data_IF_512790046275
#
_entry.id   IF_512790046275
#
_cell.length_a   1.000
_cell.length_b   1.000
_cell.length_c   1.000
_cell.angle_alpha   90.00
_cell.angle_beta   90.00
_cell.angle_gamma   90.00
#
_symmetry.space_group_name_H-M   'P 1'
#
loop_
_entity.id
_entity.type
_entity.pdbx_description
1 polymer ?
#
# COMPACT_ATOMS: atom_id res chain seq x y z
N UNK A 1 5.87 -27.21 54.77
CA UNK A 1 4.83 -26.79 53.72
C UNK A 1 5.56 -26.59 52.36
N UNK A 2 5.06 -27.28 51.64
CA UNK A 2 5.67 -27.17 49.68
C UNK A 2 5.57 -25.37 49.42
N UNK A 3 6.85 -25.48 48.69
CA UNK A 3 6.24 -24.33 47.96
C UNK A 3 7.00 -24.39 46.76
N UNK A 4 6.17 -25.54 45.58
CA UNK A 4 6.86 -25.65 44.11
C UNK A 4 7.37 -24.48 44.01
N UNK A 5 8.52 -24.22 43.10
CA UNK A 5 8.73 -23.12 42.01
C UNK A 5 8.68 -23.04 40.37
N UNK A 6 6.94 -23.33 40.41
CA UNK A 6 6.99 -22.97 39.00
C UNK A 6 6.87 -21.89 37.93
N UNK A 7 8.01 -20.90 38.08
CA UNK A 7 8.48 -19.90 37.32
C UNK A 7 8.89 -19.71 36.42
N UNK A 8 8.52 -20.48 35.60
CA UNK A 8 9.43 -20.87 34.15
C UNK A 8 8.57 -20.91 32.66
N UNK A 9 6.99 -21.13 33.04
CA UNK A 9 6.12 -21.97 32.04
C UNK A 9 5.37 -20.22 31.87
N UNK A 10 4.92 -19.55 32.44
CA UNK A 10 4.16 -18.76 32.20
C UNK A 10 4.88 -17.56 31.67
N UNK A 11 6.23 -16.98 32.11
CA UNK A 11 6.95 -16.11 31.31
C UNK A 11 6.72 -16.48 29.90
N UNK A 12 7.62 -17.38 29.24
CA UNK A 12 7.68 -17.57 28.07
C UNK A 12 6.29 -17.90 27.04
N UNK A 13 5.11 -18.69 27.98
CA UNK A 13 3.91 -18.30 27.27
C UNK A 13 3.68 -16.74 26.50
N UNK A 14 3.30 -16.17 27.67
CA UNK A 14 3.99 -14.14 27.64
C UNK A 14 4.16 -13.79 26.53
N UNK A 15 5.43 -13.89 26.39
CA UNK A 15 6.63 -13.22 25.69
C UNK A 15 6.09 -14.05 24.17
N UNK A 16 5.87 -15.10 23.82
CA UNK A 16 5.45 -15.78 22.81
C UNK A 16 4.49 -15.06 22.33
N UNK A 17 3.39 -14.82 22.89
CA UNK A 17 1.92 -14.71 22.84
C UNK A 17 2.42 -12.87 22.48
N UNK A 18 3.15 -12.47 23.24
CA UNK A 18 3.41 -10.80 22.44
C UNK A 18 4.59 -10.37 20.99
N UNK A 19 5.06 -12.02 20.69
CA UNK A 19 5.36 -12.30 19.20
C UNK A 19 4.76 -12.68 18.64
N UNK A 20 4.15 -13.44 19.13
CA UNK A 20 2.53 -13.59 18.31
C UNK A 20 1.38 -12.49 17.90
N UNK A 21 1.26 -11.90 18.49
CA UNK A 21 0.50 -10.44 18.51
C UNK A 21 1.46 -9.26 17.52
N UNK A 22 2.68 -9.15 17.59
CA UNK A 22 3.32 -8.50 16.79
C UNK A 22 3.67 -9.03 15.20
N UNK A 23 3.93 -10.25 14.89
CA UNK A 23 3.88 -11.11 14.10
C UNK A 23 2.54 -10.15 13.12
N UNK A 24 1.67 -10.59 13.95
CA UNK A 24 0.06 -10.70 13.05
C UNK A 24 -0.13 -9.30 12.61
N UNK A 25 0.20 -8.07 13.68
CA UNK A 25 0.41 -6.65 12.98
C UNK A 25 0.79 -6.69 11.84
N UNK A 26 2.18 -7.66 11.90
CA UNK A 26 3.09 -7.11 10.59
C UNK A 26 1.94 -7.80 9.95
N UNK A 27 0.64 -7.74 9.31
CA UNK A 27 -0.13 -8.18 7.86
C UNK A 27 0.15 -6.95 6.97
N UNK A 28 0.25 -7.46 5.72
CA UNK A 28 0.87 -6.82 4.61
C UNK A 28 -0.20 -5.28 4.32
N UNK A 29 0.41 -4.06 4.45
CA UNK A 29 -0.59 -3.13 4.60
C UNK A 29 -0.76 -2.91 2.88
N UNK A 30 -1.34 -3.54 2.33
CA UNK A 30 -1.93 -3.47 0.93
C UNK A 30 -3.45 -2.40 0.40
N UNK A 31 -2.93 -1.30 0.48
CA UNK A 31 -3.86 -0.46 -0.30
C UNK A 31 -4.55 -0.38 -1.04
N UNK A 32 -6.08 0.06 -0.80
CA UNK A 32 -7.11 -0.14 -1.83
C UNK A 32 -7.20 1.37 -2.24
N UNK A 33 -7.68 2.25 -3.37
CA UNK A 33 -8.31 2.75 -3.55
C UNK A 33 -9.71 2.67 -4.76
N UNK A 34 -10.57 3.53 -4.33
CA UNK A 34 -11.35 3.50 -5.28
C UNK A 34 -11.84 4.82 -6.19
N UNK A 35 -12.18 4.20 -7.61
CA UNK A 35 -11.88 5.75 -8.80
C UNK A 35 -13.55 5.53 -9.26
N UNK A 36 -14.26 6.45 -9.87
CA UNK A 36 -14.85 6.26 -10.44
C UNK A 36 -15.03 5.72 -12.43
N UNK A 37 -15.93 5.13 -12.79
CA UNK A 37 -15.73 4.55 -14.02
C UNK A 37 -15.44 5.50 -15.15
N UNK A 38 -14.49 5.61 -15.91
CA UNK A 38 -14.38 6.79 -16.95
C UNK A 38 -13.69 8.02 -16.52
N UNK A 39 -13.25 7.58 -15.19
CA UNK A 39 -11.75 8.72 -14.89
C UNK A 39 -11.09 9.93 -15.45
N UNK A 40 -11.73 10.55 -15.89
CA UNK A 40 -10.84 11.90 -16.58
C UNK A 40 -9.19 12.07 -16.28
N UNK A 41 -8.53 12.59 -17.09
CA UNK A 41 -7.24 12.99 -16.26
C UNK A 41 -7.47 14.01 -15.38
N UNK A 42 -6.20 13.87 -14.29
CA UNK A 42 -6.10 14.65 -13.09
C UNK A 42 -7.45 14.76 -11.92
N UNK A 43 -8.23 13.47 -12.45
CA UNK A 43 -8.93 12.99 -11.41
C UNK A 43 -8.02 12.61 -10.12
N UNK A 44 -8.58 12.90 -8.97
CA UNK A 44 -8.04 12.17 -7.67
C UNK A 44 -8.42 11.35 -7.28
N UNK A 45 -7.74 10.26 -6.95
CA UNK A 45 -7.82 8.69 -6.30
C UNK A 45 -7.51 8.58 -4.60
N UNK A 46 -5.96 9.17 -4.62
CA UNK A 46 -5.76 9.06 -3.01
C UNK A 46 -4.93 9.87 -2.25
N UNK A 47 -4.53 10.22 -1.23
CA UNK A 47 -3.11 10.87 -0.76
C UNK A 47 -2.29 9.49 -0.18
N UNK A 48 -1.42 8.91 -1.52
CA UNK A 48 -0.51 7.86 -1.38
C UNK A 48 0.20 8.17 -0.16
N UNK A 49 1.15 9.46 -0.15
CA UNK A 49 2.50 9.49 0.44
C UNK A 49 2.06 9.77 2.34
N UNK A 50 0.26 9.69 2.35
CA UNK A 50 -0.15 9.88 3.67
C UNK A 50 -0.14 8.82 4.16
N UNK A 51 -1.04 7.53 3.59
CA UNK A 51 -1.84 6.67 3.66
C UNK A 51 -0.37 5.23 4.21
N UNK A 52 0.95 5.83 3.33
CA UNK A 52 2.59 5.19 3.37
C UNK A 52 3.07 5.71 4.75
N UNK A 53 2.82 6.93 5.40
CA UNK A 53 3.23 7.66 6.04
C UNK A 53 4.79 8.47 6.01
N UNK A 54 4.82 8.25 4.78
CA UNK A 54 5.68 9.48 3.99
C UNK A 54 5.74 10.89 4.23
N UNK A 55 6.67 11.51 4.81
CA UNK A 55 6.45 12.94 4.34
C UNK A 55 7.11 13.27 3.10
N UNK A 56 6.45 14.69 2.37
CA UNK A 56 5.88 14.92 1.16
C UNK A 56 7.76 15.44 0.75
N UNK A 57 8.84 15.82 1.74
CA UNK A 57 9.58 16.08 1.80
C UNK A 57 10.71 14.90 1.50
N UNK A 58 10.65 14.07 1.97
CA UNK A 58 11.23 12.07 1.39
C UNK A 58 10.50 11.56 0.28
N UNK A 59 9.78 12.30 -0.67
CA UNK A 59 9.48 11.90 -1.73
C UNK A 59 10.40 11.73 -2.90
N UNK A 60 10.65 12.82 -3.04
CA UNK A 60 12.28 13.33 -3.85
C UNK A 60 13.57 12.72 -3.20
N UNK A 61 14.36 12.84 -2.67
CA UNK A 61 15.15 11.90 -2.11
C UNK A 61 15.29 10.85 -2.01
N UNK A 62 13.79 9.93 -1.67
CA UNK A 62 13.87 8.41 -1.48
C UNK A 62 13.75 7.89 -2.73
N UNK A 63 13.62 8.85 -4.20
CA UNK A 63 13.06 8.33 -5.09
C UNK A 63 11.85 7.50 -5.29
N UNK A 64 10.90 8.13 -4.46
CA UNK A 64 9.23 7.43 -5.05
C UNK A 64 9.37 7.41 -5.97
N UNK A 65 8.63 6.57 -6.74
CA UNK A 65 7.84 5.89 -7.75
C UNK A 65 6.55 5.38 -7.98
N UNK A 66 5.96 5.59 -9.15
CA UNK A 66 5.01 3.89 -9.11
C UNK A 66 5.02 3.77 -10.55
N UNK A 67 4.82 2.03 -10.45
CA UNK A 67 5.18 1.65 -11.44
C UNK A 67 3.72 0.71 -11.63
N UNK A 68 2.91 0.55 -12.69
CA UNK A 68 2.04 -0.20 -12.85
C UNK A 68 1.77 -1.92 -14.11
N UNK A 69 1.56 -2.41 -13.57
CA UNK A 69 1.83 -3.81 -14.32
C UNK A 69 1.39 -4.18 -15.20
N UNK A 70 1.79 -3.64 -16.90
CA UNK A 70 0.54 -3.19 -17.97
C UNK A 70 0.74 -2.40 -18.68
N UNK A 71 0.24 -1.75 -19.15
CA UNK A 71 -0.19 -0.49 -20.40
C UNK A 71 -0.21 0.70 -19.36
N UNK A 72 1.05 1.52 -19.55
CA UNK A 72 1.53 2.40 -19.29
C UNK A 72 1.06 3.26 -18.09
N UNK A 73 1.11 4.64 -17.80
CA UNK A 73 0.80 5.41 -16.77
C UNK A 73 -0.40 6.00 -16.72
N UNK A 74 -1.04 5.37 -16.51
CA UNK A 74 -2.84 5.35 -16.10
C UNK A 74 -2.61 6.05 -14.92
N UNK A 75 -2.22 5.81 -14.16
CA UNK A 75 -1.78 6.71 -12.51
C UNK A 75 -0.48 6.94 -12.23
N UNK A 76 -0.40 8.30 -11.71
CA UNK A 76 1.04 9.09 -10.96
C UNK A 76 0.70 9.63 -10.03
N UNK A 77 1.90 9.80 -9.32
CA UNK A 77 1.72 10.65 -7.86
C UNK A 77 2.43 12.17 -8.18
N UNK A 78 1.85 13.05 -7.92
CA UNK A 78 1.98 14.14 -7.62
C UNK A 78 3.26 14.39 -6.43
N UNK A 79 4.59 14.30 -6.73
CA UNK A 79 5.42 13.88 -5.55
C UNK A 79 5.56 15.92 -4.69
N UNK A 80 4.81 16.97 -5.22
CA UNK A 80 4.55 18.14 -4.47
C UNK A 80 3.76 17.86 -3.48
N UNK A 81 2.32 17.15 -3.61
CA UNK A 81 1.08 16.98 -2.82
C UNK A 81 1.33 15.90 -2.32
N UNK A 82 1.91 14.62 -2.49
CA UNK A 82 1.64 13.14 -2.62
C UNK A 82 0.63 12.66 -2.59
N UNK A 83 -0.34 13.04 -3.79
CA UNK A 83 -1.47 12.67 -4.57
C UNK A 83 -1.15 11.75 -5.18
N UNK A 84 -1.85 10.65 -5.20
CA UNK A 84 -2.17 9.52 -6.83
C UNK A 84 -3.76 10.10 -7.46
N UNK A 85 -2.93 10.39 -8.83
CA UNK A 85 -3.96 10.72 -9.64
C UNK A 85 -4.06 10.32 -11.11
N UNK A 86 -5.30 10.26 -11.77
CA UNK A 86 -5.56 9.80 -12.79
C UNK A 86 -4.63 10.51 -14.57
N UNK A 87 -3.25 9.77 -14.71
CA UNK A 87 -2.52 10.51 -15.66
C UNK A 87 -3.09 10.19 -17.11
N UNK A 88 -3.93 8.97 -17.33
CA UNK A 88 -5.14 8.62 -18.65
C UNK A 88 -5.92 8.38 -18.51
N UNK A 89 -7.06 8.47 -19.56
CA UNK A 89 -8.68 8.07 -19.32
C UNK A 89 -8.44 6.51 -18.82
N UNK A 90 -9.02 6.34 -17.64
CA UNK A 90 -9.77 4.91 -17.66
C UNK A 90 -10.64 4.50 -17.88
N UNK A 91 -10.80 3.79 -19.55
CA UNK A 91 -11.49 3.30 -19.97
C UNK A 91 -11.57 1.68 -19.42
N UNK A 92 -13.23 1.62 -18.99
CA UNK A 92 -13.17 0.07 -18.30
C UNK A 92 -12.76 -0.93 -19.88
N UNK A 93 -13.56 -0.57 -21.31
CA UNK A 93 -13.69 -1.81 -22.03
C UNK A 93 -12.12 -1.48 -22.74
N UNK A 94 -11.09 -0.83 -22.25
CA UNK A 94 -9.49 -1.23 -22.69
C UNK A 94 -8.65 -1.90 -21.19
N UNK A 95 -9.32 -1.49 -20.60
CA UNK A 95 -8.68 -2.07 -19.24
C UNK A 95 -9.01 -3.64 -18.66
N UNK A 96 -10.54 -3.45 -18.87
CA UNK A 96 -11.05 -5.23 -18.09
C UNK A 96 -11.95 -5.53 -19.09
N UNK A 97 -12.17 -5.51 -19.97
CA UNK A 97 -13.53 -5.57 -21.44
C UNK A 97 -14.51 -5.88 -20.44
N UNK A 98 -14.64 -7.25 -20.40
CA UNK A 98 -15.83 -7.76 -20.08
C UNK A 98 -16.15 -8.37 -18.37
N UNK A 99 -14.45 -8.04 -17.92
CA UNK A 99 -14.72 -8.50 -16.67
C UNK A 99 -16.14 -7.77 -15.60
N UNK A 100 -16.20 -8.77 -14.55
CA UNK A 100 -17.44 -8.13 -13.55
C UNK A 100 -16.50 -6.99 -12.59
N UNK A 101 -15.27 -7.65 -12.38
CA UNK A 101 -14.31 -6.93 -11.13
C UNK A 101 -13.26 -6.10 -12.05
N UNK A 102 -12.89 -4.66 -12.22
CA UNK A 102 -12.07 -4.28 -13.11
C UNK A 102 -10.88 -3.44 -11.71
N UNK A 103 -9.94 -3.61 -11.63
CA UNK A 103 -8.59 -3.49 -11.05
C UNK A 103 -7.88 -2.83 -11.65
N UNK A 104 -7.09 -1.72 -11.27
CA UNK A 104 -5.30 -1.52 -11.88
C UNK A 104 -4.52 -1.85 -10.66
N UNK A 105 -3.74 -2.76 -11.02
CA UNK A 105 -2.82 -2.87 -9.69
C UNK A 105 -1.37 -2.09 -10.21
N UNK A 106 -1.15 -1.87 -8.90
CA UNK A 106 0.12 -0.44 -8.90
C UNK A 106 1.38 -0.89 -7.91
N UNK A 107 2.60 -1.25 -8.30
CA UNK A 107 3.57 -0.98 -7.37
C UNK A 107 4.39 0.15 -6.27
N UNK A 108 4.40 0.84 -5.69
CA UNK A 108 4.91 1.79 -4.99
C UNK A 108 5.72 1.62 -4.63
N UNK A 109 7.36 2.22 -5.60
CA UNK A 109 8.64 2.04 -5.15
C UNK A 109 9.48 2.87 -4.49
N UNK A 110 9.72 2.80 -2.99
CA UNK A 110 10.71 3.56 -2.78
C UNK A 110 12.38 3.09 -2.45
N UNK A 111 13.37 3.67 -3.35
CA UNK A 111 14.46 3.34 -3.21
C UNK A 111 15.60 3.28 -2.08
N UNK A 112 15.27 4.48 -1.25
CA UNK A 112 15.86 4.69 -0.41
C UNK A 112 15.40 4.93 1.35
N UNK A 113 15.58 3.46 2.30
CA UNK A 113 16.09 2.28 1.88
C UNK A 113 14.65 1.55 0.88
N UNK A 114 15.14 0.54 0.01
CA UNK A 114 13.97 -0.26 -0.97
C UNK A 114 12.98 -0.67 -0.32
N UNK A 115 11.77 -0.01 -0.57
CA UNK A 115 10.61 -0.72 -0.20
C UNK A 115 9.85 -0.57 -1.56
N UNK A 116 8.55 -1.91 -1.30
CA UNK A 116 7.99 -1.95 -2.38
C UNK A 116 6.16 -1.81 -1.78
N UNK A 117 5.44 -1.60 -2.17
CA UNK A 117 4.09 -1.46 -1.54
C UNK A 117 3.23 -1.82 -2.95
N UNK A 118 1.99 -2.62 -2.75
CA UNK A 118 1.12 -3.16 -3.16
C UNK A 118 -0.30 -2.00 -3.65
N UNK A 119 -0.18 -1.77 -4.61
CA UNK A 119 -1.40 -1.00 -4.26
C UNK A 119 -2.08 -1.42 -5.63
N UNK A 120 -3.96 -1.32 -4.93
CA UNK A 120 -5.25 -1.37 -6.02
C UNK A 120 -5.76 -0.61 -5.99
N UNK A 121 -6.47 -0.25 -7.34
CA UNK A 121 -7.45 0.64 -7.47
C UNK A 121 -8.39 0.37 -8.52
N UNK A 122 -10.10 0.48 -7.87
CA UNK A 122 -10.59 -0.17 -8.46
C UNK A 122 -12.06 0.65 -8.98
#
# INVERSE_FOLDING_TARGET
MQFSRGSGLGSRSLLLSLLLLAAWAAGSAQIHYSVPEEAKHGTFVGRIAQDLGLELAELVPRLFRVASKGRGDLLEVNLQNGILFVNSRLDREELCGRSAVCGVHLEVIVEKPLQVFHVEVE
#
